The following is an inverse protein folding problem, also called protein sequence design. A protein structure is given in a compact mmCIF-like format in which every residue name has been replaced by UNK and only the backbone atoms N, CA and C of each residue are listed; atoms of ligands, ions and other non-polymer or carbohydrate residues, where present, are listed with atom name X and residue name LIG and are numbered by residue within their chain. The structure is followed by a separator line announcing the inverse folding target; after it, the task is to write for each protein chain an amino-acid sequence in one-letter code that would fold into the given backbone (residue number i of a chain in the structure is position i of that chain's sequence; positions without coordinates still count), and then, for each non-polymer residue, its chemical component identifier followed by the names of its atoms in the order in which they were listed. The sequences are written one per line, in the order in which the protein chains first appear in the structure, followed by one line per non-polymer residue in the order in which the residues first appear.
data_IF_548427522315
#
_entry.id   IF_548427522315
#
_cell.length_a   1.000
_cell.length_b   1.000
_cell.length_c   1.000
_cell.angle_alpha   90.00
_cell.angle_beta   90.00
_cell.angle_gamma   90.00
#
_symmetry.space_group_name_H-M   'P 1'
#
loop_
_entity.id
_entity.type
_entity.pdbx_description
1 polymer ?
#
# COMPACT_ATOMS: atom_id res chain seq x y z
N UNK A 1 0.97 7.22 2.15
CA UNK A 1 2.00 7.42 0.97
C UNK A 1 2.35 8.09 -0.09
N UNK A 2 2.58 9.15 -0.76
CA UNK A 2 2.66 9.50 -1.91
C UNK A 2 3.72 8.38 -2.55
N UNK A 3 3.08 7.85 -3.69
CA UNK A 3 3.35 6.32 -4.73
C UNK A 3 3.99 7.80 -5.52
N UNK A 4 5.35 7.53 -5.80
CA UNK A 4 6.44 7.90 -6.97
C UNK A 4 5.90 7.21 -7.74
N UNK A 5 5.04 7.89 -9.05
CA UNK A 5 4.79 7.38 -9.98
C UNK A 5 6.68 7.44 -10.78
N UNK A 6 7.00 6.68 -10.91
CA UNK A 6 8.18 6.53 -11.83
C UNK A 6 8.07 5.90 -13.32
N UNK A 7 8.03 6.68 -14.22
CA UNK A 7 8.05 6.13 -15.38
C UNK A 7 9.34 5.61 -15.92
N UNK A 8 8.74 4.34 -15.82
CA UNK A 8 9.57 3.43 -15.85
C UNK A 8 10.07 2.92 -17.71
N UNK A 9 11.62 3.40 -18.30
CA UNK A 9 11.64 3.37 -19.55
C UNK A 9 12.14 2.42 -19.61
N UNK A 10 11.47 1.02 -20.56
CA UNK A 10 12.54 0.03 -21.46
C UNK A 10 12.98 0.47 -22.61
N UNK A 11 14.78 0.46 -22.47
CA UNK A 11 15.50 1.37 -23.75
C UNK A 11 15.36 -0.04 -24.55
N UNK A 12 15.22 -0.28 -25.29
CA UNK A 12 15.43 -1.06 -26.59
C UNK A 12 16.80 -1.02 -26.69
N UNK A 13 17.95 -1.36 -26.81
CA UNK A 13 19.10 -1.20 -27.64
C UNK A 13 19.62 -2.29 -28.89
N UNK A 14 19.42 -1.46 -30.07
CA UNK A 14 19.28 -1.93 -31.29
C UNK A 14 20.70 -1.40 -31.51
N UNK A 15 21.43 -2.12 -32.40
CA UNK A 15 22.82 -2.27 -32.95
C UNK A 15 22.89 -1.78 -34.21
N UNK A 16 23.62 -0.68 -34.66
CA UNK A 16 23.94 0.34 -35.51
C UNK A 16 24.88 -0.07 -36.28
N UNK A 17 25.02 -0.55 -37.48
CA UNK A 17 25.87 -0.69 -38.62
C UNK A 17 26.57 0.45 -38.98
N UNK A 18 27.60 0.90 -39.05
CA UNK A 18 28.09 1.91 -39.69
C UNK A 18 28.33 1.73 -41.10
N UNK A 19 27.59 2.41 -42.25
CA UNK A 19 27.74 2.34 -43.51
C UNK A 19 28.05 4.21 -43.67
N UNK A 20 29.18 4.36 -44.24
CA UNK A 20 29.64 5.74 -44.52
C UNK A 20 29.33 5.97 -46.09
N UNK A 21 28.44 6.86 -46.24
CA UNK A 21 27.99 7.83 -47.75
C UNK A 21 27.50 8.85 -46.95
N UNK A 22 27.46 9.91 -47.68
CA UNK A 22 26.79 11.03 -47.42
C UNK A 22 25.45 11.37 -47.18
N UNK A 23 25.31 11.72 -45.50
CA UNK A 23 24.40 11.98 -44.59
C UNK A 23 22.81 12.26 -44.80
N UNK A 24 22.38 11.30 -45.23
CA UNK A 24 21.04 12.13 -45.55
C UNK A 24 20.11 12.92 -44.28
N UNK A 25 19.17 13.97 -44.60
CA UNK A 25 18.64 14.45 -43.45
C UNK A 25 18.25 13.63 -43.06
N UNK A 26 17.58 12.26 -43.31
CA UNK A 26 17.03 11.59 -42.12
C UNK A 26 18.18 10.39 -41.29
N UNK A 27 19.11 10.49 -41.85
CA UNK A 27 20.17 9.84 -40.84
C UNK A 27 21.14 10.80 -40.12
N UNK A 28 20.66 12.24 -40.45
CA UNK A 28 21.24 13.42 -39.70
C UNK A 28 20.01 13.00 -38.16
N UNK A 29 18.75 13.54 -38.55
CA UNK A 29 17.94 13.14 -37.77
C UNK A 29 18.03 12.07 -36.63
N UNK A 30 17.91 10.60 -36.90
CA UNK A 30 17.88 9.30 -37.01
C UNK A 30 19.60 9.72 -35.53
N UNK A 31 20.24 10.46 -36.11
CA UNK A 31 21.90 10.50 -35.32
C UNK A 31 21.40 11.68 -33.95
N UNK A 32 21.02 12.58 -34.10
CA UNK A 32 20.40 13.40 -33.07
C UNK A 32 19.28 12.96 -31.91
N UNK A 33 18.19 11.76 -32.61
CA UNK A 33 18.00 10.98 -32.18
C UNK A 33 18.34 9.94 -30.58
N UNK A 34 19.24 9.50 -31.76
CA UNK A 34 20.33 8.26 -30.78
C UNK A 34 21.13 8.66 -29.53
N UNK A 35 21.51 9.94 -29.99
CA UNK A 35 22.49 11.23 -29.09
C UNK A 35 21.28 11.17 -27.72
N UNK A 36 20.18 11.66 -28.33
CA UNK A 36 18.99 11.99 -27.37
C UNK A 36 18.73 10.65 -26.27
N UNK A 37 18.98 9.56 -27.00
CA UNK A 37 18.45 8.33 -26.17
C UNK A 37 19.72 8.22 -24.74
N UNK A 38 21.08 8.41 -25.57
CA UNK A 38 21.62 8.03 -25.33
C UNK A 38 22.16 8.88 -23.80
N UNK A 39 21.93 10.55 -23.91
CA UNK A 39 21.43 11.49 -23.00
C UNK A 39 20.49 11.13 -22.07
N UNK A 40 19.40 10.58 -22.16
CA UNK A 40 18.51 10.06 -21.23
C UNK A 40 19.07 8.83 -20.47
N UNK A 41 19.55 7.97 -20.82
CA UNK A 41 20.26 7.27 -20.42
C UNK A 41 21.39 7.12 -19.23
N UNK A 42 21.76 8.46 -19.47
CA UNK A 42 22.87 9.13 -18.56
C UNK A 42 22.06 9.77 -17.65
N UNK A 43 20.85 10.12 -17.40
CA UNK A 43 20.09 11.20 -16.61
C UNK A 43 20.44 12.71 -17.51
N UNK A 44 20.96 12.41 -18.64
CA UNK A 44 21.48 14.30 -18.53
C UNK A 44 20.07 14.91 -19.64
N UNK A 45 19.39 15.11 -19.05
CA UNK A 45 17.67 15.13 -19.84
C UNK A 45 17.63 16.36 -20.55
N UNK A 46 18.25 17.45 -20.23
CA UNK A 46 18.42 18.99 -20.59
C UNK A 46 18.79 18.80 -22.16
N UNK A 47 20.11 17.81 -22.05
CA UNK A 47 20.89 17.65 -23.53
C UNK A 47 20.39 17.03 -24.27
N UNK A 48 19.60 15.62 -23.73
CA UNK A 48 19.00 15.66 -24.50
C UNK A 48 17.50 15.79 -24.91
N UNK A 49 16.77 16.75 -24.34
CA UNK A 49 15.40 17.55 -25.16
C UNK A 49 16.56 18.28 -26.21
N UNK A 50 17.52 18.95 -26.26
CA UNK A 50 18.05 19.70 -27.43
C UNK A 50 18.77 18.66 -28.53
N UNK A 51 18.91 17.74 -28.11
CA UNK A 51 19.09 16.57 -29.16
C UNK A 51 18.17 16.30 -29.52
N UNK A 52 16.55 15.81 -29.23
CA UNK A 52 15.16 15.44 -29.74
C UNK A 52 14.84 16.77 -30.54
N UNK A 53 15.03 17.72 -29.76
CA UNK A 53 14.65 18.92 -30.72
C UNK A 53 15.14 19.45 -32.03
N UNK A 54 16.98 18.89 -31.91
CA UNK A 54 17.07 19.03 -33.14
C UNK A 54 17.24 18.11 -34.13
N UNK A 55 16.53 17.03 -33.64
CA UNK A 55 16.26 15.91 -34.55
C UNK A 55 15.08 15.74 -35.11
N UNK A 56 13.78 16.62 -34.27
CA UNK A 56 12.66 17.00 -35.13
C UNK A 56 12.27 18.37 -36.05
N UNK A 57 13.49 19.05 -35.85
CA UNK A 57 13.84 20.68 -36.85
C UNK A 57 14.15 19.68 -38.04
N UNK A 58 15.15 19.09 -38.12
CA UNK A 58 15.26 18.18 -39.62
C UNK A 58 14.58 17.13 -40.29
N UNK A 59 13.53 16.42 -38.78
CA UNK A 59 12.42 15.39 -39.60
C UNK A 59 11.21 15.61 -38.47
N UNK A 60 10.57 16.63 -38.77
CA UNK A 60 9.06 16.81 -38.20
C UNK A 60 8.28 16.03 -38.58
N UNK A 61 8.15 14.90 -39.25
CA UNK A 61 7.67 13.98 -39.03
C UNK A 61 8.20 12.21 -38.29
N UNK A 62 8.34 12.61 -37.07
CA UNK A 62 9.11 11.77 -36.26
C UNK A 62 8.67 11.47 -35.01
N UNK A 63 7.52 10.31 -34.85
CA UNK A 63 6.67 10.45 -34.17
C UNK A 63 7.29 9.64 -32.78
N UNK A 64 8.62 8.80 -32.71
CA UNK A 64 9.67 8.50 -31.82
C UNK A 64 10.47 9.58 -31.06
N UNK A 65 10.79 10.63 -32.18
CA UNK A 65 11.53 11.60 -31.56
C UNK A 65 10.07 12.52 -30.56
N UNK A 66 9.27 12.37 -30.39
CA UNK A 66 8.25 13.24 -29.61
C UNK A 66 7.98 12.45 -28.79
N UNK A 67 7.75 11.41 -28.78
CA UNK A 67 7.55 10.59 -27.39
C UNK A 67 8.48 10.43 -26.55
N UNK A 68 9.64 10.73 -27.59
CA UNK A 68 11.05 10.35 -26.09
C UNK A 68 11.45 11.62 -25.91
N UNK A 69 10.96 13.21 -26.42
CA UNK A 69 10.63 14.51 -25.15
C UNK A 69 9.64 14.62 -24.63
N UNK A 70 8.73 13.87 -25.07
CA UNK A 70 7.93 13.80 -23.76
C UNK A 70 7.83 13.09 -22.80
N UNK A 71 8.71 11.91 -22.63
CA UNK A 71 9.08 11.27 -21.65
C UNK A 71 10.61 11.98 -20.86
N UNK A 72 11.32 12.88 -21.93
CA UNK A 72 12.28 13.41 -21.16
C UNK A 72 11.67 14.96 -20.31
N UNK A 73 10.62 15.49 -21.01
CA UNK A 73 9.72 16.90 -20.20
C UNK A 73 9.17 16.08 -18.64
N UNK A 74 8.71 14.72 -19.00
CA UNK A 74 8.04 14.29 -17.77
C UNK A 74 8.88 13.59 -16.34
N UNK A 75 9.71 13.08 -17.06
CA UNK A 75 10.55 12.99 -16.02
C UNK A 75 11.77 13.72 -15.80
N UNK A 76 12.61 14.21 -16.07
CA UNK A 76 13.61 15.34 -16.24
C UNK A 76 13.56 16.39 -15.74
N UNK A 77 12.21 16.84 -16.16
CA UNK A 77 12.11 18.41 -16.20
C UNK A 77 10.60 18.56 -15.47
N UNK A 78 10.41 17.52 -15.01
CA UNK A 78 8.49 17.91 -14.89
C UNK A 78 7.44 18.73 -15.79
N UNK A 79 8.01 19.01 -16.71
CA UNK A 79 7.28 19.81 -17.54
C UNK A 79 6.07 19.04 -17.84
N UNK A 80 5.19 18.73 -17.30
CA UNK A 80 3.93 17.89 -17.67
C UNK A 80 3.07 18.01 -18.48
N UNK A 81 2.97 19.17 -19.13
CA UNK A 81 2.29 20.05 -19.85
C UNK A 81 2.88 19.74 -21.55
N UNK A 82 4.59 20.18 -21.42
CA UNK A 82 4.89 19.84 -22.60
C UNK A 82 4.79 18.25 -22.63
N UNK A 83 5.46 17.74 -21.94
CA UNK A 83 5.06 16.36 -21.84
C UNK A 83 3.54 15.72 -22.39
N UNK A 84 3.11 16.33 -22.11
CA UNK A 84 1.67 16.08 -22.95
C UNK A 84 1.76 16.28 -24.48
N UNK A 85 1.91 17.64 -24.58
CA UNK A 85 1.66 17.94 -25.99
C UNK A 85 2.31 17.28 -26.73
N UNK A 86 3.85 16.99 -26.23
CA UNK A 86 4.81 16.05 -27.41
C UNK A 86 4.05 14.68 -27.50
N UNK A 87 3.42 13.85 -26.22
CA UNK A 87 3.11 12.65 -26.83
C UNK A 87 1.92 12.89 -27.65
N UNK A 88 1.00 13.93 -27.38
CA UNK A 88 0.04 14.42 -28.40
C UNK A 88 0.69 14.08 -29.57
N UNK A 89 1.49 15.08 -30.21
CA UNK A 89 2.10 15.26 -31.52
C UNK A 89 2.78 13.64 -32.19
N UNK A 90 3.22 12.86 -30.81
CA UNK A 90 3.67 11.32 -31.27
C UNK A 90 2.83 10.74 -31.78
N UNK A 91 1.57 11.02 -31.30
CA UNK A 91 -0.26 9.83 -31.48
C UNK A 91 -0.31 10.39 -32.92
N UNK A 92 -0.33 12.04 -33.14
CA UNK A 92 -1.23 12.62 -34.84
C UNK A 92 -0.14 12.14 -35.29
N UNK A 93 1.00 11.74 -35.51
CA UNK A 93 2.18 11.52 -36.63
C UNK A 93 1.80 9.63 -36.32
N UNK A 94 1.57 9.01 -35.64
CA UNK A 94 1.42 7.72 -35.44
C UNK A 94 -0.03 7.28 -34.81
N UNK A 95 -1.31 7.60 -35.22
CA UNK A 95 -2.21 7.12 -34.39
C UNK A 95 -2.06 5.53 -33.69
N UNK A 96 -1.47 4.40 -33.73
CA UNK A 96 -1.29 3.61 -33.72
C UNK A 96 0.13 3.03 -32.45
N UNK A 97 0.45 4.20 -31.79
CA UNK A 97 1.62 3.88 -31.27
C UNK A 97 0.53 4.17 -29.83
N UNK A 98 0.85 2.55 -29.24
CA UNK A 98 0.26 2.48 -28.08
C UNK A 98 1.32 2.90 -26.94
N UNK A 99 2.34 3.14 -26.99
CA UNK A 99 3.36 3.49 -25.85
C UNK A 99 2.90 5.04 -25.53
N UNK A 100 2.84 5.74 -26.51
CA UNK A 100 2.49 7.23 -26.53
C UNK A 100 0.79 7.33 -25.99
N UNK A 101 0.01 6.64 -26.01
CA UNK A 101 -1.17 6.74 -25.44
C UNK A 101 -1.19 6.25 -23.72
N UNK A 102 -0.23 5.20 -23.71
CA UNK A 102 -0.22 4.84 -22.18
C UNK A 102 0.46 5.96 -21.81
N UNK A 103 2.10 6.67 -22.08
CA UNK A 103 2.47 7.66 -21.63
C UNK A 103 1.76 9.22 -21.36
N UNK A 104 1.09 9.30 -22.40
CA UNK A 104 -0.05 10.23 -21.67
C UNK A 104 -0.88 10.14 -20.96
N UNK A 105 -1.52 9.08 -20.69
CA UNK A 105 -2.77 8.60 -18.99
C UNK A 105 -1.85 8.69 -18.17
N UNK A 106 -0.67 8.38 -18.25
CA UNK A 106 0.29 8.39 -17.10
C UNK A 106 0.30 10.27 -16.68
N UNK A 107 0.56 10.75 -17.64
CA UNK A 107 0.70 12.08 -17.36
C UNK A 107 -0.60 12.94 -16.80
N UNK A 108 -1.33 12.12 -17.55
CA UNK A 108 -2.85 12.94 -16.72
C UNK A 108 -3.45 12.54 -15.71
N UNK A 109 -2.64 11.41 -15.29
CA UNK A 109 -3.16 10.69 -14.00
C UNK A 109 -2.55 11.42 -12.75
N UNK A 110 -1.23 11.71 -12.78
CA UNK A 110 -0.08 12.99 -12.33
C UNK A 110 -0.90 14.23 -12.23
N UNK A 111 -1.53 14.56 -13.69
CA UNK A 111 -2.44 16.06 -13.73
C UNK A 111 -3.63 16.16 -12.85
N UNK A 112 -3.94 15.17 -12.43
CA UNK A 112 -5.15 14.99 -11.62
C UNK A 112 -6.89 14.60 -12.66
N UNK A 113 -6.19 14.80 -13.50
CA UNK A 113 -7.18 14.42 -14.19
C UNK A 113 -7.71 12.93 -15.15
N UNK A 114 -8.21 12.32 -14.05
CA UNK A 114 -8.51 10.53 -13.74
C UNK A 114 -9.61 10.26 -15.29
N UNK A 115 -10.53 11.12 -16.08
CA UNK A 115 -11.14 11.01 -16.94
C UNK A 115 -10.37 10.54 -18.16
N UNK A 116 -9.45 11.41 -18.87
CA UNK A 116 -8.40 12.07 -19.81
C UNK A 116 -7.73 10.22 -19.42
N UNK A 117 -7.41 10.04 -18.78
CA UNK A 117 -6.29 9.48 -18.01
C UNK A 117 -6.88 7.73 -18.75
N UNK A 118 -7.85 7.64 -18.35
CA UNK A 118 -8.65 6.46 -18.74
C UNK A 118 -8.85 5.99 -19.89
N UNK A 119 -8.94 7.39 -20.29
CA UNK A 119 -9.50 7.44 -21.89
C UNK A 119 -8.16 7.04 -22.94
N UNK A 120 -7.04 7.71 -22.48
CA UNK A 120 -5.80 7.27 -23.45
C UNK A 120 -5.26 5.28 -22.76
N UNK A 121 -5.21 5.52 -21.31
CA UNK A 121 -5.03 4.15 -21.75
C UNK A 121 -5.99 3.13 -22.13
N UNK A 122 -7.09 3.21 -21.99
CA UNK A 122 -8.58 2.50 -23.06
C UNK A 122 -7.36 2.24 -24.48
N UNK A 123 -7.74 3.39 -25.05
CA UNK A 123 -6.61 3.46 -26.43
C UNK A 123 -5.76 3.00 -26.44
N UNK A 124 -4.54 2.71 -25.40
CA UNK A 124 -3.28 1.79 -25.70
C UNK A 124 -3.56 0.58 -25.68
N UNK A 125 -4.79 0.13 -24.51
CA UNK A 125 -5.14 -1.76 -24.73
C UNK A 125 -5.78 -2.02 -25.85
N UNK A 126 -7.11 -0.74 -26.63
CA UNK A 126 -7.61 -0.94 -27.92
C UNK A 126 -6.81 -1.40 -29.03
N UNK A 127 -5.14 -0.69 -29.23
CA UNK A 127 -4.37 -1.07 -30.24
C UNK A 127 -3.37 -2.25 -29.67
N UNK A 128 -2.92 -2.19 -28.39
CA UNK A 128 -1.88 -3.96 -27.76
C UNK A 128 -2.70 -4.15 -26.60
N UNK A 129 -3.36 -5.04 -26.92
CA UNK A 129 -4.40 -5.41 -25.64
C UNK A 129 -4.22 -6.22 -24.63
N UNK A 130 -2.38 -6.70 -24.80
CA UNK A 130 -1.83 -7.25 -24.38
C UNK A 130 -1.08 -6.69 -23.42
N UNK A 131 -0.73 -5.00 -22.96
CA UNK A 131 -0.33 -4.25 -23.14
C UNK A 131 -0.23 -3.95 -21.19
N UNK A 132 1.00 -4.83 -20.53
CA UNK A 132 1.23 -5.28 -19.16
C UNK A 132 0.94 -3.89 -18.54
N UNK A 133 1.71 -3.18 -18.47
CA UNK A 133 1.73 -1.69 -17.75
C UNK A 133 0.60 -0.59 -17.70
N UNK A 134 -0.45 -0.97 -19.05
CA UNK A 134 -1.31 -0.10 -19.37
C UNK A 134 -2.72 -0.82 -18.37
N UNK A 135 -2.45 -1.86 -18.89
CA UNK A 135 -3.52 -2.66 -17.76
C UNK A 135 -3.41 -2.67 -16.37
N UNK A 136 -2.14 -3.00 -15.59
CA UNK A 136 -1.74 -2.35 -14.12
C UNK A 136 -1.99 -0.96 -14.06
N UNK A 137 -1.64 0.06 -14.87
CA UNK A 137 -1.70 1.90 -14.87
C UNK A 137 -3.47 1.60 -14.74
N UNK A 138 -4.42 1.13 -15.72
CA UNK A 138 -5.88 1.55 -15.78
C UNK A 138 -6.10 1.00 -14.20
N UNK A 139 -6.14 -0.54 -13.81
CA UNK A 139 -6.27 -1.03 -12.80
C UNK A 139 -6.18 -0.02 -11.44
N UNK A 140 -5.02 0.66 -11.47
CA UNK A 140 -4.74 1.37 -10.32
C UNK A 140 -5.01 2.32 -10.32
N UNK A 141 -5.42 3.49 -11.70
CA UNK A 141 -6.48 4.42 -11.97
C UNK A 141 -7.95 4.39 -10.85
N UNK A 142 -8.87 2.94 -11.35
CA UNK A 142 -9.78 2.30 -11.05
C UNK A 142 -9.67 2.18 -9.14
N UNK A 143 -8.52 1.78 -8.62
CA UNK A 143 -8.68 1.96 -7.65
C UNK A 143 -8.85 3.38 -6.73
N UNK A 144 -7.61 4.25 -7.35
CA UNK A 144 -7.97 5.48 -6.40
C UNK A 144 -9.17 6.09 -6.90
N UNK A 145 -10.17 5.68 -7.83
CA UNK A 145 -11.40 6.10 -8.28
C UNK A 145 -12.41 5.34 -7.31
N UNK A 146 -11.73 4.28 -6.62
CA UNK A 146 -12.87 3.26 -5.61
C UNK A 146 -13.65 2.85 -6.79
N UNK A 147 -13.73 2.53 -8.23
CA UNK A 147 -14.26 1.63 -8.97
C UNK A 147 -13.88 -0.23 -9.05
N UNK A 148 -14.08 -0.35 -7.74
CA UNK A 148 -13.53 -1.90 -7.70
C UNK A 148 -13.79 -3.02 -8.18
N UNK A 149 -15.45 -2.67 -9.46
CA UNK A 149 -15.27 -3.65 -10.43
C UNK A 149 -14.46 -3.83 -11.27
N UNK A 150 -14.39 -2.46 -11.67
CA UNK A 150 -13.21 -2.48 -13.03
C UNK A 150 -12.04 -2.38 -12.40
N UNK A 151 -11.46 -2.25 -11.10
CA UNK A 151 -10.26 -2.78 -11.08
C UNK A 151 -9.75 -3.80 -10.84
N UNK A 152 -10.79 -4.65 -10.42
CA UNK A 152 -11.08 -6.18 -10.21
C UNK A 152 -11.12 -6.79 -11.70
N UNK A 153 -11.57 -6.28 -12.79
CA UNK A 153 -11.62 -6.78 -13.81
C UNK A 153 -10.21 -6.37 -14.70
N UNK A 154 -9.51 -5.53 -14.53
CA UNK A 154 -8.05 -5.19 -14.85
C UNK A 154 -6.94 -6.05 -14.09
N UNK A 155 -6.94 -6.13 -13.25
CA UNK A 155 -5.98 -6.74 -12.76
C UNK A 155 -6.11 -8.22 -12.83
N UNK A 156 -7.38 -9.08 -13.01
CA UNK A 156 -8.09 -10.30 -13.69
C UNK A 156 -7.52 -10.50 -15.04
N UNK A 157 -7.54 -9.31 -15.78
CA UNK A 157 -6.91 -9.49 -17.29
C UNK A 157 -5.54 -9.38 -17.27
N UNK A 158 -4.80 -8.81 -16.53
CA UNK A 158 -2.77 -8.60 -15.79
C UNK A 158 -2.91 -9.78 -15.28
N UNK A 159 -3.25 -10.34 -14.98
CA UNK A 159 -2.67 -12.15 -14.22
C UNK A 159 -3.18 -12.80 -15.35
N UNK A 160 -4.40 -13.07 -16.06
CA UNK A 160 -4.85 -13.92 -17.21
C UNK A 160 -3.22 -13.84 -18.37
N UNK A 161 -2.16 -12.65 -18.17
CA UNK A 161 -1.07 -12.72 -19.34
C UNK A 161 -0.26 -12.49 -18.66
N UNK A 162 0.31 -12.21 -17.23
CA UNK A 162 1.42 -12.72 -16.44
C UNK A 162 0.75 -13.28 -14.84
N UNK A 163 0.79 -14.59 -14.59
CA UNK A 163 0.40 -15.23 -13.38
C UNK A 163 0.94 -14.75 -12.17
N UNK A 164 2.27 -14.37 -12.61
CA UNK A 164 3.24 -13.91 -11.27
C UNK A 164 3.64 -12.46 -10.91
N UNK A 165 2.61 -11.61 -11.64
CA UNK A 165 2.41 -10.41 -11.33
C UNK A 165 2.50 -9.99 -10.27
N UNK A 166 2.84 -9.47 -8.89
CA UNK A 166 3.27 -9.74 -7.76
C UNK A 166 2.50 -8.58 -7.00
N UNK A 167 2.20 -7.44 -7.50
CA UNK A 167 1.18 -6.34 -6.99
C UNK A 167 -0.15 -6.35 -7.43
N UNK A 168 -0.11 -6.81 -8.72
CA UNK A 168 -1.80 -7.65 -9.28
C UNK A 168 -1.95 -8.85 -8.44
N UNK A 169 -1.26 -9.60 -8.01
CA UNK A 169 -1.70 -10.80 -7.13
C UNK A 169 -2.29 -9.70 -5.46
N UNK A 170 -1.72 -9.36 -5.09
CA UNK A 170 -1.48 -8.62 -3.94
C UNK A 170 -3.18 -7.42 -3.74
N UNK A 171 -2.99 -6.42 -5.26
CA UNK A 171 -4.06 -5.69 -4.78
C UNK A 171 -5.35 -6.64 -5.25
N UNK A 172 -5.52 -7.70 -6.15
CA UNK A 172 -6.54 -7.99 -6.71
C UNK A 172 -7.23 -9.09 -4.77
N UNK A 173 -6.21 -9.59 -4.46
CA UNK A 173 -7.10 -10.57 -3.19
C UNK A 173 -7.12 -9.73 -2.29
N UNK A 174 -6.42 -8.23 -2.30
CA UNK A 174 -6.97 -7.15 -1.50
C UNK A 174 -8.85 -6.88 -1.45
N UNK A 175 -9.03 -6.63 -2.84
CA UNK A 175 -10.27 -6.26 -3.50
C UNK A 175 -11.05 -7.31 -3.04
N UNK A 176 -10.80 -8.72 -3.17
CA UNK A 176 -11.53 -9.73 -3.13
C UNK A 176 -11.82 -9.81 -1.38
N UNK A 177 -10.92 -9.48 -0.44
CA UNK A 177 -11.37 -9.95 1.00
C UNK A 177 -12.17 -8.80 0.96
N UNK A 178 -12.27 -7.16 0.76
CA UNK A 178 -13.46 -6.59 0.59
C UNK A 178 -14.04 -6.59 0.06
N UNK A 179 -14.32 -7.39 -1.17
CA UNK A 179 -16.28 -7.92 -1.71
C UNK A 179 -16.11 -8.84 -0.58
N UNK A 180 -15.71 -9.35 0.22
CA UNK A 180 -16.25 -10.81 1.40
C UNK A 180 -15.81 -12.14 0.38
N UNK A 181 -15.16 -12.44 -1.06
CA UNK A 181 -14.70 -13.29 -1.47
C UNK A 181 -13.58 -14.34 -1.43
N UNK A 182 -14.02 -14.77 0.07
CA UNK A 182 -12.61 -14.91 1.15
C UNK A 182 -11.40 -16.24 0.44
N UNK A 183 -12.21 -16.73 0.04
CA UNK A 183 -11.17 -18.07 -0.87
C UNK A 183 -10.37 -17.47 -2.05
N UNK A 184 -11.07 -16.78 -2.87
CA UNK A 184 -10.00 -16.43 -4.13
C UNK A 184 -9.66 -15.73 -3.37
N UNK A 185 -9.52 -14.43 -2.40
CA UNK A 185 -8.55 -13.56 -1.75
C UNK A 185 -7.56 -14.41 -0.86
N UNK A 186 -7.79 -15.47 -0.61
CA UNK A 186 -6.37 -16.81 -0.54
C UNK A 186 -5.91 -17.04 -1.33
N UNK A 187 -6.14 -17.56 -2.02
CA UNK A 187 -5.98 -18.07 -3.18
C UNK A 187 -5.19 -17.39 -4.04
N UNK A 188 -5.01 -16.13 -4.30
CA UNK A 188 -3.75 -14.78 -4.36
C UNK A 188 -3.02 -14.69 -3.94
N UNK A 189 -3.13 -14.59 -2.72
CA UNK A 189 -2.53 -14.12 -1.65
C UNK A 189 -1.42 -15.35 -0.91
N UNK A 190 -2.11 -16.66 -1.34
CA UNK A 190 -1.22 -18.09 -1.07
C UNK A 190 -0.18 -18.47 -1.95
N UNK A 191 -0.49 -17.56 -3.47
CA UNK A 191 0.02 -17.36 -4.35
C UNK A 191 1.33 -16.63 -4.34
N UNK A 192 1.09 -15.47 -3.95
CA UNK A 192 1.90 -14.48 -3.67
C UNK A 192 3.19 -14.94 -2.60
N UNK A 193 2.75 -15.17 -1.39
CA UNK A 193 3.53 -15.66 -0.41
C UNK A 193 4.35 -16.96 -0.79
N UNK A 194 3.88 -17.40 -1.75
CA UNK A 194 5.18 -18.44 -2.65
C UNK A 194 6.24 -18.18 -3.42
N UNK A 195 5.98 -16.75 -3.96
CA UNK A 195 6.34 -16.11 -5.08
C UNK A 195 8.06 -15.41 -4.32
N UNK A 196 6.66 -14.91 -3.07
CA UNK A 196 7.50 -13.66 -2.22
C UNK A 196 7.67 -14.09 -1.06
N UNK A 197 8.31 -14.93 -0.14
CA UNK A 197 7.98 -15.19 0.77
C UNK A 197 8.65 -14.15 2.22
N UNK A 198 8.10 -13.33 1.98
CA UNK A 198 8.90 -11.91 2.61
C UNK A 198 7.90 -10.93 2.22
N UNK A 199 6.76 -10.64 1.80
CA UNK A 199 5.56 -9.92 1.50
C UNK A 199 4.99 -9.66 3.26
N UNK A 200 5.53 -8.84 3.71
CA UNK A 200 4.71 -8.58 5.07
C UNK A 200 3.73 -8.11 4.91
N UNK A 201 2.77 -7.58 4.13
CA UNK A 201 1.44 -7.14 4.02
C UNK A 201 0.39 -8.27 3.44
N UNK A 202 0.97 -9.17 2.85
CA UNK A 202 0.25 -10.37 2.01
C UNK A 202 0.44 -11.40 3.28
N UNK A 203 0.84 -11.43 4.31
CA UNK A 203 0.54 -12.53 5.04
C UNK A 203 0.34 -11.90 6.66
N UNK A 204 0.42 -11.00 6.46
CA UNK A 204 -0.78 -9.64 7.24
C UNK A 204 -2.38 -9.85 7.26
N UNK A 205 -2.54 -9.79 6.25
CA UNK A 205 -4.12 -9.95 5.20
C UNK A 205 -4.91 -11.21 5.55
N UNK A 206 -3.24 -12.30 4.90
CA UNK A 206 -3.78 -13.80 5.38
C UNK A 206 -4.21 -14.12 6.63
N UNK A 207 -3.61 -13.19 7.92
CA UNK A 207 -3.48 -13.48 8.95
C UNK A 207 -5.30 -13.22 9.60
N UNK A 208 -5.15 -11.79 9.13
CA UNK A 208 -6.68 -10.98 9.41
C UNK A 208 -7.79 -11.84 8.66
N UNK A 209 -7.48 -12.79 7.47
CA UNK A 209 -8.71 -13.76 6.94
C UNK A 209 -8.84 -14.58 7.65
N UNK A 210 -7.61 -15.57 8.31
CA UNK A 210 -7.70 -16.49 9.42
C UNK A 210 -8.44 -15.92 10.93
N UNK A 211 -7.86 -15.20 11.45
CA UNK A 211 -8.86 -14.35 12.28
C UNK A 211 -10.38 -14.38 12.24
N UNK A 212 -10.87 -13.80 11.07
CA UNK A 212 -12.01 -13.62 11.08
C UNK A 212 -12.72 -14.84 10.71
N UNK A 213 -12.25 -15.88 10.21
CA UNK A 213 -12.42 -17.29 10.37
C UNK A 213 -12.26 -18.10 11.63
N UNK A 214 -12.23 -17.37 12.13
CA UNK A 214 -11.56 -18.15 14.48
C UNK A 214 -10.54 -19.10 13.86
N UNK A 215 -9.64 -19.31 12.92
CA UNK A 215 -8.84 -20.49 13.18
C UNK A 215 -7.18 -19.75 13.26
N UNK A 216 -7.04 -19.40 14.82
CA UNK A 216 -6.67 -18.76 15.41
C UNK A 216 -4.95 -19.61 15.27
N UNK A 217 -4.62 -20.71 14.81
CA UNK A 217 -3.21 -21.29 15.06
C UNK A 217 -2.90 -20.67 13.75
N UNK A 218 -3.73 -20.60 12.49
CA UNK A 218 -3.51 -19.85 11.17
C UNK A 218 -2.96 -18.47 11.20
N UNK A 219 -3.77 -17.49 12.16
CA UNK A 219 -3.67 -16.44 12.51
C UNK A 219 -2.05 -16.06 12.74
N UNK A 220 -2.11 -16.90 13.79
CA UNK A 220 -0.54 -16.84 14.53
C UNK A 220 0.47 -16.90 13.50
N UNK A 221 0.79 -18.05 12.78
CA UNK A 221 1.82 -18.24 11.82
C UNK A 221 1.89 -16.93 10.62
N UNK A 222 0.79 -16.75 10.24
CA UNK A 222 0.60 -15.95 9.43
C UNK A 222 1.42 -14.28 10.24
N UNK A 223 0.67 -13.39 11.30
CA UNK A 223 1.40 -12.35 11.75
C UNK A 223 2.82 -12.87 12.24
N UNK A 224 3.03 -13.67 12.45
CA UNK A 224 4.62 -14.17 12.83
C UNK A 224 5.19 -13.91 11.81
N UNK A 225 5.49 -14.39 10.12
CA UNK A 225 5.97 -14.58 9.37
C UNK A 225 5.86 -12.71 8.33
N UNK A 226 4.59 -12.14 9.04
CA UNK A 226 4.35 -10.57 8.61
C UNK A 226 5.54 -9.49 9.71
N UNK A 227 5.54 -9.88 10.76
CA UNK A 227 6.29 -9.58 11.45
C UNK A 227 8.01 -9.77 11.49
N UNK A 228 8.27 -11.55 10.89
CA UNK A 228 9.62 -11.51 10.78
C UNK A 228 9.59 -11.09 9.52
N UNK A 229 9.31 -10.62 8.34
CA UNK A 229 9.11 -10.63 7.05
C UNK A 229 9.95 -8.34 7.18
N UNK A 230 8.69 -7.75 8.37
CA UNK A 230 8.69 -6.61 8.63
C UNK A 230 8.66 -6.17 9.86
N UNK A 231 9.93 -5.99 10.56
CA UNK A 231 9.92 -5.87 12.22
C UNK A 231 9.49 -4.62 12.76
N UNK A 232 8.96 -3.71 12.15
CA UNK A 232 8.35 -2.43 12.48
C UNK A 232 6.88 -2.69 11.84
N UNK A 233 6.63 -3.56 12.03
CA UNK A 233 4.97 -3.41 11.36
C UNK A 233 4.24 -3.75 12.53
N UNK A 234 4.08 -2.43 12.95
CA UNK A 234 2.96 -2.42 14.25
C UNK A 234 1.81 -3.00 14.62
N UNK A 235 0.53 -3.21 13.44
CA UNK A 235 -0.88 -3.39 13.72
C UNK A 235 -0.48 -5.46 14.13
N UNK A 236 0.79 -5.88 12.96
CA UNK A 236 1.32 -7.41 13.07
C UNK A 236 1.67 -7.54 14.57
N UNK A 237 2.17 -6.89 14.88
CA UNK A 237 2.78 -7.23 16.49
C UNK A 237 1.38 -6.91 17.18
N UNK A 238 0.98 -6.36 17.21
CA UNK A 238 -0.26 -6.01 17.69
C UNK A 238 -1.26 -7.33 18.06
N UNK A 239 -1.42 -7.43 16.28
CA UNK A 239 -2.70 -8.70 16.14
C UNK A 239 -2.18 -10.11 16.71
N UNK A 240 -0.61 -9.70 16.80
CA UNK A 240 0.41 -11.39 16.94
C UNK A 240 0.02 -11.73 18.32
N UNK A 241 0.39 -10.38 18.94
CA UNK A 241 -0.05 -10.00 20.89
C UNK A 241 -1.34 -10.60 21.12
N UNK A 242 -2.60 -10.17 20.50
CA UNK A 242 -3.92 -10.22 20.63
C UNK A 242 -4.08 -12.12 20.79
N UNK A 243 -3.67 -12.32 19.26
CA UNK A 243 -3.67 -13.95 19.52
C UNK A 243 -3.19 -14.63 20.28
N UNK A 244 -2.03 -14.13 20.84
CA UNK A 244 -0.90 -15.19 21.50
C UNK A 244 -1.41 -15.08 23.10
N UNK A 245 -2.28 -13.82 23.84
CA UNK A 245 -3.03 -13.63 24.73
C UNK A 245 -4.06 -14.14 24.68
N UNK A 246 -4.89 -14.55 23.97
CA UNK A 246 -5.97 -15.23 23.85
C UNK A 246 -6.12 -16.72 23.83
N UNK A 247 -4.37 -17.21 23.31
CA UNK A 247 -4.25 -18.98 23.68
C UNK A 247 -3.60 -19.08 25.60
N UNK A 248 -3.72 -17.90 26.16
CA UNK A 248 -2.51 -18.20 26.71
C UNK A 248 -1.52 -17.88 27.10
N UNK A 249 -0.45 -17.73 26.09
CA UNK A 249 0.66 -17.61 25.87
C UNK A 249 1.45 -16.20 26.20
N UNK A 250 0.85 -15.67 27.78
CA UNK A 250 1.06 -14.27 28.48
C UNK A 250 2.38 -13.89 28.41
N UNK A 251 3.14 -14.56 28.11
CA UNK A 251 5.22 -13.64 28.32
C UNK A 251 5.35 -13.46 26.74
N UNK A 252 5.15 -14.15 25.56
CA UNK A 252 5.34 -13.79 24.36
C UNK A 252 4.34 -12.69 23.67
N UNK A 253 2.60 -12.75 24.01
CA UNK A 253 2.08 -11.99 24.25
C UNK A 253 2.42 -10.77 24.72
N UNK A 254 3.04 -10.08 26.38
CA UNK A 254 3.46 -9.23 26.87
C UNK A 254 4.68 -8.61 25.71
N UNK A 255 5.84 -9.44 25.00
CA UNK A 255 6.57 -9.22 23.94
C UNK A 255 6.22 -8.36 23.25
N UNK A 256 5.05 -9.10 22.51
CA UNK A 256 4.46 -8.30 21.19
C UNK A 256 3.98 -7.05 21.43
N UNK A 257 3.04 -6.68 22.57
CA UNK A 257 2.64 -5.65 23.16
C UNK A 257 3.39 -4.63 23.54
N UNK A 258 4.97 -4.94 24.17
CA UNK A 258 5.94 -4.21 24.07
C UNK A 258 6.52 -3.70 22.81
N UNK A 259 6.80 -4.14 21.35
CA UNK A 259 7.17 -4.38 20.95
C UNK A 259 5.87 -2.87 19.90
N UNK A 260 4.99 -3.17 20.46
CA UNK A 260 3.45 -2.35 19.71
C UNK A 260 4.02 -1.03 20.13
N UNK A 261 4.10 -0.78 21.53
CA UNK A 261 4.41 0.31 22.14
C UNK A 261 5.46 1.38 21.88
N UNK A 262 6.70 0.12 21.94
CA UNK A 262 8.09 0.53 20.97
C UNK A 262 7.91 1.56 19.80
N UNK A 263 7.22 0.71 18.99
CA UNK A 263 6.86 1.37 17.58
C UNK A 263 6.33 2.27 18.13
N UNK A 264 4.97 2.37 18.09
CA UNK A 264 4.09 3.38 18.91
C UNK A 264 3.49 3.49 19.83
N UNK A 265 4.41 4.67 20.39
CA UNK A 265 4.17 4.84 21.64
C UNK A 265 2.73 5.42 22.34
N UNK A 266 1.55 5.51 21.28
CA UNK A 266 0.47 6.52 21.61
C UNK A 266 -0.76 5.48 21.69
N UNK A 267 -0.28 4.04 21.25
CA UNK A 267 -1.48 3.14 21.05
C UNK A 267 -1.71 2.57 22.15
N UNK A 268 -2.76 3.35 22.70
CA UNK A 268 -3.60 2.89 23.84
C UNK A 268 -3.96 1.60 24.09
N UNK A 269 -4.65 1.49 23.14
CA UNK A 269 -4.99 -0.06 23.11
C UNK A 269 -3.92 -1.60 23.61
N UNK A 270 -2.51 -1.15 22.89
CA UNK A 270 -1.76 -1.92 23.24
C UNK A 270 -1.08 -1.86 24.81
N UNK A 271 -1.15 -0.49 25.05
CA UNK A 271 -1.26 -0.30 26.77
C UNK A 271 -2.07 -1.36 27.80
N UNK A 272 -3.85 -1.01 27.07
CA UNK A 272 -4.30 -2.08 27.99
C UNK A 272 -4.68 -3.65 27.99
N UNK A 273 -3.81 -4.13 26.57
CA UNK A 273 -3.54 -5.56 26.59
C UNK A 273 -2.62 -5.81 27.29
N UNK A 274 -1.25 -5.24 27.28
CA UNK A 274 -0.45 -4.74 28.11
C UNK A 274 -0.77 -5.10 29.75
N UNK A 275 -1.51 -4.57 30.01
CA UNK A 275 -2.04 -4.14 31.73
C UNK A 275 -2.95 -5.32 31.96
N UNK A 276 -3.53 -6.18 30.83
CA UNK A 276 -4.62 -7.31 31.16
C UNK A 276 -3.14 -8.34 31.26
N UNK A 277 -2.52 -8.48 30.80
CA UNK A 277 -1.47 -9.43 30.37
C UNK A 277 -0.85 -9.49 31.64
N UNK A 278 0.24 -8.14 32.50
CA UNK A 278 0.51 -8.52 32.88
C UNK A 278 0.15 -8.53 34.84
N UNK A 279 -1.45 -8.21 35.03
CA UNK A 279 -2.24 -8.76 35.61
C UNK A 279 -2.36 -9.94 36.11
N UNK A 280 -2.93 -10.82 34.41
CA UNK A 280 -2.52 -12.38 34.67
C UNK A 280 -1.10 -13.06 34.87
N UNK A 281 -0.42 -12.39 34.69
CA UNK A 281 1.59 -12.58 35.03
C UNK A 281 1.11 -12.45 36.97
N UNK A 282 0.55 -11.88 37.41
CA UNK A 282 1.21 -11.27 38.76
C UNK A 282 1.95 -10.18 38.75
N UNK A 283 2.02 -9.16 37.70
CA UNK A 283 3.03 -7.76 37.67
C UNK A 283 2.10 -7.06 37.83
N UNK A 284 1.97 -6.94 39.49
CA UNK A 284 0.73 -5.90 39.73
C UNK A 284 1.22 -4.61 39.53
N UNK A 285 2.21 -4.09 39.60
CA UNK A 285 2.54 -2.68 39.19
C UNK A 285 3.05 -2.50 37.56
N UNK A 286 3.64 -3.50 36.89
CA UNK A 286 3.62 -3.22 35.80
C UNK A 286 2.43 -2.93 35.12
N UNK A 287 1.22 -3.99 35.50
CA UNK A 287 -0.76 -3.76 35.10
C UNK A 287 -0.59 -2.46 35.51
N UNK A 288 -0.98 -2.00 36.83
CA UNK A 288 -1.54 -0.48 37.16
C UNK A 288 -0.99 0.87 36.36
N UNK A 289 0.76 0.98 35.93
CA UNK A 289 1.19 1.88 34.96
C UNK A 289 0.55 1.56 33.43
N UNK A 290 0.47 0.18 32.90
CA UNK A 290 0.00 0.17 31.64
C UNK A 290 -0.91 0.31 31.54
N UNK A 291 -2.25 0.68 32.64
CA UNK A 291 -3.75 1.18 32.42
C UNK A 291 -3.44 2.33 32.44
N UNK A 292 -2.96 2.50 34.08
CA UNK A 292 -2.90 4.36 34.04
C UNK A 292 -2.24 4.98 32.47
N UNK A 293 -1.71 4.42 31.95
CA UNK A 293 -1.16 5.16 30.54
C UNK A 293 -1.80 4.99 29.17
N UNK A 294 -2.55 3.72 28.86
CA UNK A 294 -4.09 3.71 28.71
C UNK A 294 -4.89 5.22 28.94
N UNK A 295 -5.06 5.07 30.14
CA UNK A 295 -5.84 6.69 30.55
C UNK A 295 -5.29 7.79 29.98
N UNK A 296 -3.89 8.33 30.17
CA UNK A 296 -3.58 9.03 30.14
C UNK A 296 -3.65 9.18 28.64
N UNK A 297 -3.35 8.20 27.77
CA UNK A 297 -3.80 8.54 26.32
C UNK A 297 -5.04 8.82 25.92
N UNK A 298 -5.90 7.83 26.40
CA UNK A 298 -7.09 8.18 26.22
C UNK A 298 -8.03 8.30 27.16
N UNK A 299 -7.98 9.78 27.69
CA UNK A 299 -9.26 9.90 28.72
C UNK A 299 -10.66 9.14 29.02
N UNK A 300 -10.88 9.06 27.63
CA UNK A 300 -12.65 9.01 28.30
C UNK A 300 -12.74 7.55 27.12
N UNK A 301 -11.84 6.83 27.32
CA UNK A 301 -12.11 5.56 26.44
C UNK A 301 -12.49 4.45 27.93
N UNK A 302 -13.78 4.15 28.00
CA UNK A 302 -14.40 3.34 29.13
C UNK A 302 -14.05 2.11 29.39
N UNK A 303 -13.57 1.31 28.41
CA UNK A 303 -13.20 0.05 28.35
C UNK A 303 -11.88 0.21 29.37
N UNK A 304 -11.00 0.77 29.57
CA UNK A 304 -9.80 1.43 30.51
C UNK A 304 -10.11 1.21 32.14
N UNK A 305 -11.40 2.06 32.38
CA UNK A 305 -11.81 2.22 33.73
C UNK A 305 -12.24 1.01 33.85
N UNK A 306 -13.18 0.17 33.14
CA UNK A 306 -13.91 -0.78 33.28
C UNK A 306 -12.33 -2.00 33.87
N UNK A 307 -11.30 -1.88 32.72
CA UNK A 307 -10.09 -3.45 32.69
C UNK A 307 -9.58 -2.55 34.18
N UNK A 308 -9.05 -1.45 34.54
CA UNK A 308 -9.15 -0.91 35.65
C UNK A 308 -9.62 -1.40 36.99
N UNK A 309 -11.04 -1.01 37.00
CA UNK A 309 -11.46 -1.14 38.01
C UNK A 309 -11.59 -3.26 38.26
N UNK A 310 -11.47 -4.03 37.20
CA UNK A 310 -11.52 -5.48 37.46
C UNK A 310 -10.53 -5.26 38.36
N UNK A 311 -9.07 -5.11 37.31
CA UNK A 311 -7.45 -5.02 37.94
C UNK A 311 -7.84 -4.55 39.87
N UNK A 312 -8.40 -3.39 39.89
CA UNK A 312 -8.35 -3.79 41.50
C UNK A 312 -8.99 -4.52 42.55
N UNK A 313 -10.40 -4.87 41.62
CA UNK A 313 -11.23 -5.65 42.44
C UNK A 313 -11.10 -7.59 42.49
N UNK A 314 -10.40 -7.67 41.48
CA UNK A 314 -9.93 -9.33 41.48
C UNK A 314 -8.22 -9.16 41.75
N UNK A 315 -7.93 -8.57 41.50
CA UNK A 315 -6.27 -8.86 41.82
C UNK A 315 -5.60 -8.27 42.88
N UNK A 316 -5.92 -6.65 42.95
CA UNK A 316 -5.31 -6.04 44.20
C UNK A 316 -6.23 -6.21 45.30
N UNK A 317 -7.69 -6.39 45.12
CA UNK A 317 -8.82 -6.55 46.33
C UNK A 317 -8.77 -5.39 47.14
N UNK A 318 -8.68 -4.33 46.29
CA UNK A 318 -8.88 -2.76 46.55
C UNK A 318 -9.98 -2.59 46.01
N UNK A 319 -11.02 -2.48 46.34
CA UNK A 319 -12.28 -2.14 46.73
C UNK A 319 -12.45 -0.86 46.60
N UNK A 320 -12.13 -0.05 47.23
CA UNK A 320 -11.82 1.63 47.25
C UNK A 320 -12.07 1.95 46.10
N UNK A 321 -9.93 1.41 45.48
CA UNK A 321 -10.22 2.02 43.93
C UNK A 321 -10.73 1.11 42.94
N UNK A 322 -11.21 0.63 43.57
CA UNK A 322 -12.00 -0.32 41.86
C UNK A 322 -13.79 0.48 41.73
N UNK A 323 -14.13 0.74 42.71
CA UNK A 323 -15.36 1.60 42.87
C UNK A 323 -15.09 2.92 42.55
N UNK A 324 -14.07 3.68 42.86
CA UNK A 324 -13.92 5.17 42.24
C UNK A 324 -13.66 4.91 40.47
N UNK A 325 -12.61 3.84 40.13
CA UNK A 325 -12.82 3.53 39.07
C UNK A 325 -13.97 3.09 38.03
N UNK A 326 -14.81 2.50 38.62
CA UNK A 326 -16.16 1.90 38.25
C UNK A 326 -17.04 2.62 37.70
N UNK A 327 -17.17 3.82 38.91
CA UNK A 327 -18.18 5.17 38.53
C UNK A 327 -17.26 6.00 37.79
N UNK A 328 -16.58 6.00 37.40
CA UNK A 328 -15.80 6.73 35.77
C UNK A 328 -16.31 5.84 34.69
N UNK A 329 -16.11 4.57 34.81
CA UNK A 329 -16.74 3.87 33.64
C UNK A 329 -18.14 3.58 33.33
N UNK A 330 -19.01 4.15 34.45
CA UNK A 330 -20.67 4.43 33.79
C UNK A 330 -20.48 5.50 33.65
N UNK A 331 -19.87 7.12 34.39
CA UNK A 331 -19.32 8.24 33.68
C UNK A 331 -19.74 8.29 32.11
N UNK A 332 -18.61 7.55 31.60
CA UNK A 332 -18.22 7.69 30.45
C UNK A 332 -18.91 6.75 29.56
N UNK A 333 -20.47 6.18 29.92
CA UNK A 333 -21.19 5.76 29.10
C UNK A 333 -21.23 3.82 29.17
N UNK A 334 -20.50 3.46 30.49
CA UNK A 334 -20.49 2.33 30.36
C UNK A 334 -21.44 1.32 31.01
N UNK A 335 -22.04 0.33 30.46
CA UNK A 335 -23.74 -0.25 30.79
C UNK A 335 -23.32 -1.32 31.28
N UNK A 336 -22.12 -2.23 32.10
CA UNK A 336 -22.51 -3.34 32.64
C UNK A 336 -22.81 -3.67 33.66
N UNK A 337 -23.93 -4.49 33.60
CA UNK A 337 -24.94 -4.37 34.91
C UNK A 337 -24.45 -4.81 36.54
N UNK A 338 -23.17 -5.49 36.15
CA UNK A 338 -22.48 -5.83 37.40
C UNK A 338 -21.87 -4.89 38.14
N UNK A 339 -21.53 -3.73 37.15
CA UNK A 339 -20.97 -2.41 37.51
C UNK A 339 -21.89 -1.45 38.07
N UNK A 340 -22.87 -1.01 37.88
CA UNK A 340 -24.03 -0.93 38.21
C UNK A 340 -24.59 -0.90 39.33
N UNK A 341 -24.71 -2.56 39.66
CA UNK A 341 -25.08 -3.03 40.99
C UNK A 341 -24.05 -2.69 42.27
N UNK A 342 -23.06 -3.05 41.82
CA UNK A 342 -21.64 -2.99 42.84
C UNK A 342 -21.55 -1.00 43.22
N UNK A 343 -21.72 -0.38 42.26
CA UNK A 343 -21.61 0.84 42.46
C UNK A 343 -23.17 1.98 43.12
N UNK A 344 -24.24 1.24 43.43
CA UNK A 344 -25.23 1.49 44.03
C UNK A 344 -25.03 1.01 45.13
N UNK A 345 -25.33 -0.56 45.76
CA UNK A 345 -24.84 -0.71 46.81
C UNK A 345 -23.75 -0.03 47.47
N UNK A 346 -22.93 0.61 47.49
CA UNK A 346 -21.68 1.16 48.16
C UNK A 346 -22.79 2.86 48.34
N UNK A 347 -23.61 3.10 47.77
CA UNK A 347 -24.35 4.20 48.11
C UNK A 347 -25.38 4.12 49.11
N UNK A 348 -25.90 2.82 49.75
CA UNK A 348 -26.40 3.01 50.73
C UNK A 348 -25.73 2.61 51.97
#
# INVERSE_FOLDING_TARGET
MRSRVVLTIAVVALGILLAGGASSAADEAKKYYNQGMQQVSQGKYEAAAESLRKAIEIRPKFPEAYHLLGIVYANGQRRLSDAADAFKKAIELNPSFAEAFYNLGLVYQVQGKPVEAEQELKKALAIHPKYEEALFALAQLYERQQASGSAVEAYAQLLALRPDHQEALYALGYLYESQGKSQEAKDLLTRLVKLRTDHADAHYLLGTMAEKANSLAEAEQAYKKAVAARPDFVDAHYNLGFILKSKGELEPAAQEFRTTVKLKPDYAEAYMNLGVVYALQHKFSEAEQAYEETIRLRPKMAEAYYNLGVFYEFHMRDTTRALVTYKKYLELGGTDERVQRIVREVKQ
#
